data_IF_433494830039
#
_entry.id   IF_433494830039
#
_cell.length_a   1.000
_cell.length_b   1.000
_cell.length_c   1.000
_cell.angle_alpha   90.00
_cell.angle_beta   90.00
_cell.angle_gamma   90.00
#
_symmetry.space_group_name_H-M   'P 1'
#
loop_
_entity.id
_entity.type
_entity.pdbx_description
1 polymer ?
#
# COMPACT_ATOMS: atom_id res chain seq x y z
N UNK A 1 -20.72 -8.98 35.74
CA UNK A 1 -19.13 -9.35 35.58
C UNK A 1 -17.99 -8.93 36.41
N UNK A 2 -17.11 -9.54 36.65
CA UNK A 2 -15.84 -9.25 37.91
C UNK A 2 -15.39 -8.30 37.34
N UNK A 3 -15.48 -7.07 37.89
CA UNK A 3 -14.78 -5.51 37.04
C UNK A 3 -13.14 -5.80 36.88
N UNK A 4 -12.52 -7.17 37.07
CA UNK A 4 -11.16 -7.18 36.77
C UNK A 4 -11.12 -8.18 35.38
N UNK A 5 -11.99 -7.88 34.66
CA UNK A 5 -11.56 -8.90 33.22
C UNK A 5 -11.77 -8.40 31.97
N UNK A 6 -12.20 -7.24 32.05
CA UNK A 6 -12.27 -5.91 30.90
C UNK A 6 -11.51 -4.38 31.90
N UNK A 7 -10.08 -4.18 31.15
CA UNK A 7 -9.96 -3.03 32.11
C UNK A 7 -9.52 -1.90 30.40
N UNK A 8 -9.48 -0.86 30.25
CA UNK A 8 -9.65 0.05 29.38
C UNK A 8 -8.90 -0.02 28.05
N UNK A 9 -7.09 -0.70 28.32
CA UNK A 9 -6.59 -1.06 27.34
C UNK A 9 -6.75 -2.17 26.80
N UNK A 10 -7.79 -3.11 27.43
CA UNK A 10 -8.15 -4.24 26.43
C UNK A 10 -9.89 -3.79 25.41
N UNK A 11 -10.56 -3.13 26.07
CA UNK A 11 -11.47 -2.19 25.47
C UNK A 11 -10.87 -1.55 23.86
N UNK A 12 -9.69 -0.86 24.44
CA UNK A 12 -9.10 -0.17 22.99
C UNK A 12 -8.55 -0.81 22.57
N UNK A 13 -7.85 -2.16 22.42
CA UNK A 13 -7.22 -3.06 21.77
C UNK A 13 -8.57 -3.64 20.50
N UNK A 14 -9.53 -3.99 21.43
CA UNK A 14 -10.85 -4.99 20.81
C UNK A 14 -11.34 -3.78 19.94
N UNK A 15 -11.60 -2.68 19.97
CA UNK A 15 -12.17 -1.72 19.00
C UNK A 15 -10.99 -1.49 18.04
N UNK A 16 -9.60 -0.90 18.03
CA UNK A 16 -8.72 -1.02 17.31
C UNK A 16 -8.41 -2.00 15.99
N UNK A 17 -8.43 -3.35 16.67
CA UNK A 17 -8.68 -4.29 16.18
C UNK A 17 -9.76 -5.09 15.03
N UNK A 18 -10.41 -3.67 15.54
CA UNK A 18 -12.16 -4.46 14.67
C UNK A 18 -12.95 -5.31 14.97
N UNK A 19 -12.57 -5.61 16.61
CA UNK A 19 -13.60 -7.04 16.69
C UNK A 19 -15.04 -6.10 17.35
N UNK A 20 -15.58 -4.70 17.26
CA UNK A 20 -16.85 -4.13 17.70
C UNK A 20 -17.16 -3.52 16.39
N UNK A 21 -16.60 -3.84 15.22
CA UNK A 21 -17.10 -3.03 14.13
C UNK A 21 -18.53 -3.51 13.86
N UNK A 22 -19.08 -4.70 14.21
CA UNK A 22 -20.53 -5.37 13.68
C UNK A 22 -21.01 -5.27 14.98
N UNK A 23 -20.73 -5.00 15.98
CA UNK A 23 -22.05 -4.05 17.25
C UNK A 23 -22.38 -2.75 16.71
N UNK A 24 -21.66 -2.02 16.13
CA UNK A 24 -21.69 -0.51 16.18
C UNK A 24 -22.30 0.31 15.22
N UNK A 25 -23.51 -0.23 14.94
CA UNK A 25 -24.63 0.42 14.11
C UNK A 25 -24.34 1.74 13.85
N UNK A 26 -23.36 1.92 13.06
CA UNK A 26 -22.80 3.22 12.12
C UNK A 26 -21.70 3.70 12.78
N UNK A 27 -21.52 3.64 13.86
CA UNK A 27 -20.15 4.57 14.58
C UNK A 27 -18.57 3.82 13.95
N UNK A 28 -18.30 4.65 13.73
CA UNK A 28 -16.77 4.25 13.26
C UNK A 28 -15.68 3.84 14.76
N UNK A 29 -14.63 3.37 14.59
CA UNK A 29 -13.63 2.76 15.34
C UNK A 29 -13.16 4.13 16.13
N UNK A 30 -12.58 5.49 15.94
CA UNK A 30 -12.39 6.66 16.03
C UNK A 30 -13.92 7.13 17.52
N UNK A 31 -14.87 7.07 16.72
CA UNK A 31 -16.30 7.29 17.51
C UNK A 31 -15.90 6.54 19.16
N UNK A 32 -16.48 5.15 18.50
CA UNK A 32 -15.96 4.66 19.80
C UNK A 32 -14.94 4.50 21.19
N UNK A 33 -13.84 4.88 20.42
CA UNK A 33 -12.60 5.04 21.22
C UNK A 33 -12.79 6.76 22.04
N UNK A 34 -13.32 7.86 21.25
CA UNK A 34 -13.80 8.65 22.41
C UNK A 34 -15.25 8.50 22.89
N UNK A 35 -15.71 7.48 23.13
CA UNK A 35 -16.97 7.69 24.29
C UNK A 35 -16.34 6.81 25.62
N UNK A 36 -15.19 6.00 24.86
CA UNK A 36 -14.75 4.36 25.68
C UNK A 36 -14.75 4.99 27.12
N UNK A 37 -14.32 6.23 27.59
CA UNK A 37 -13.89 7.07 29.20
C UNK A 37 -15.42 7.03 29.94
N UNK A 38 -16.26 7.14 28.65
CA UNK A 38 -17.86 8.14 29.23
C UNK A 38 -18.50 6.64 29.61
N UNK A 39 -18.46 5.39 29.10
CA UNK A 39 -19.09 3.97 29.07
C UNK A 39 -18.52 3.43 30.01
N UNK A 40 -16.83 3.19 30.55
CA UNK A 40 -16.56 2.86 31.67
C UNK A 40 -16.88 3.40 33.04
N UNK A 41 -16.74 4.07 32.49
CA UNK A 41 -17.70 5.24 34.23
C UNK A 41 -19.03 4.62 34.32
N UNK A 42 -19.96 5.26 33.46
CA UNK A 42 -20.96 4.75 33.23
C UNK A 42 -20.83 3.17 33.94
N UNK A 43 -20.90 2.35 33.41
CA UNK A 43 -20.54 0.59 33.47
C UNK A 43 -20.17 0.62 35.14
N UNK A 44 -19.23 1.62 35.41
CA UNK A 44 -18.84 1.31 37.19
C UNK A 44 -19.62 2.06 37.88
N UNK A 45 -19.95 3.20 37.73
CA UNK A 45 -21.41 3.31 38.46
C UNK A 45 -22.52 2.56 38.78
N UNK A 46 -22.83 1.82 37.47
CA UNK A 46 -23.69 0.84 37.72
C UNK A 46 -23.45 -0.54 38.77
N UNK A 47 -22.24 -0.79 38.43
CA UNK A 47 -21.73 -1.54 39.18
C UNK A 47 -21.65 -2.02 40.25
N UNK A 48 -21.40 -0.61 41.21
CA UNK A 48 -21.58 -0.04 42.29
C UNK A 48 -22.53 -0.50 43.11
N UNK A 49 -24.08 0.49 42.10
CA UNK A 49 -25.01 0.87 42.54
C UNK A 49 -25.60 -0.60 42.63
N UNK A 50 -25.56 -1.75 41.96
CA UNK A 50 -26.05 -3.04 41.95
C UNK A 50 -25.12 -4.01 43.17
N UNK A 51 -24.10 -3.21 43.87
CA UNK A 51 -23.43 -4.15 44.70
C UNK A 51 -24.03 -3.33 46.23
N UNK A 52 -24.01 -2.10 46.08
CA UNK A 52 -24.60 -1.76 47.29
C UNK A 52 -26.26 -1.97 47.62
N UNK A 53 -26.51 -2.61 46.83
CA UNK A 53 -28.25 -3.28 47.02
C UNK A 53 -29.11 -1.41 46.91
N UNK A 54 -28.51 -1.01 46.65
CA UNK A 54 -29.66 0.69 46.07
C UNK A 54 -30.11 0.36 44.69
N UNK A 55 -30.83 -0.83 44.54
CA UNK A 55 -32.08 -0.89 43.53
C UNK A 55 -32.51 0.62 42.92
N UNK A 56 -32.37 1.27 41.79
CA UNK A 56 -32.71 2.77 41.77
C UNK A 56 -34.46 2.26 41.55
N UNK A 57 -35.36 2.56 42.26
CA UNK A 57 -36.69 2.20 42.25
C UNK A 57 -37.69 3.35 40.75
N UNK A 58 -36.68 3.26 40.02
CA UNK A 58 -36.70 3.68 38.47
C UNK A 58 -36.07 3.15 37.82
N UNK A 59 -35.77 1.76 37.73
CA UNK A 59 -34.87 0.94 36.91
C UNK A 59 -35.92 0.27 35.90
N UNK A 60 -36.58 1.39 35.05
CA UNK A 60 -37.74 0.37 33.90
C UNK A 60 -36.70 0.58 32.71
N UNK A 61 -37.09 0.00 31.51
CA UNK A 61 -36.44 -0.74 30.74
C UNK A 61 -36.65 0.64 29.38
N UNK A 62 -36.91 1.85 30.39
CA UNK A 62 -37.41 2.93 29.40
C UNK A 62 -35.92 3.85 29.30
N UNK A 63 -34.97 3.79 30.76
CA UNK A 63 -33.74 4.26 30.93
C UNK A 63 -32.97 3.62 29.77
N UNK A 64 -32.87 2.28 29.53
CA UNK A 64 -32.23 1.81 28.55
C UNK A 64 -32.00 2.99 27.24
N UNK A 65 -33.12 3.03 26.91
CA UNK A 65 -33.38 3.51 25.62
C UNK A 65 -33.38 5.41 25.54
N UNK A 66 -32.98 5.65 26.70
CA UNK A 66 -32.94 7.00 26.70
C UNK A 66 -31.31 7.21 27.22
N UNK A 67 -30.55 6.62 27.97
CA UNK A 67 -29.03 6.33 27.67
C UNK A 67 -28.51 5.65 26.55
N UNK A 68 -29.21 5.36 26.07
CA UNK A 68 -28.80 4.67 24.60
C UNK A 68 -28.29 5.91 23.46
N UNK A 69 -26.75 5.78 23.90
CA UNK A 69 -26.63 7.02 22.99
C UNK A 69 -26.80 7.22 21.73
N UNK A 70 -28.16 8.18 21.63
CA UNK A 70 -28.63 8.75 20.68
C UNK A 70 -27.66 9.57 19.42
N UNK A 71 -27.81 8.68 18.12
CA UNK A 71 -26.68 9.31 17.36
C UNK A 71 -26.61 10.41 17.33
N UNK A 72 -27.48 11.51 18.18
CA UNK A 72 -26.98 12.92 17.71
C UNK A 72 -26.81 13.59 19.10
N UNK A 73 -25.98 12.31 19.88
CA UNK A 73 -25.23 12.78 20.94
C UNK A 73 -23.95 12.66 20.49
N UNK A 74 -23.39 11.67 19.47
CA UNK A 74 -22.10 11.26 19.44
C UNK A 74 -21.13 12.44 18.43
N UNK A 75 -20.55 13.22 18.93
CA UNK A 75 -19.46 13.81 18.67
C UNK A 75 -19.06 13.21 16.88
N UNK A 76 -19.36 13.68 15.92
CA UNK A 76 -19.06 13.74 14.50
C UNK A 76 -17.11 13.11 14.37
N UNK A 77 -16.64 12.17 14.66
CA UNK A 77 -15.24 11.70 14.10
C UNK A 77 -15.16 11.25 13.21
N UNK A 78 -14.28 12.10 12.25
CA UNK A 78 -13.79 11.11 11.20
C UNK A 78 -13.11 9.89 11.40
N UNK A 79 -13.68 9.02 10.92
CA UNK A 79 -12.93 7.59 10.83
C UNK A 79 -11.47 7.22 10.39
N UNK A 80 -10.58 6.28 11.23
CA UNK A 80 -9.39 5.92 10.71
C UNK A 80 -9.47 5.88 9.16
N UNK A 81 -8.25 6.13 8.58
CA UNK A 81 -8.17 5.80 7.38
C UNK A 81 -7.93 4.23 6.98
N UNK A 82 -8.19 3.55 6.03
CA UNK A 82 -7.99 2.39 5.70
C UNK A 82 -6.47 1.36 6.45
N UNK A 83 -5.82 2.19 5.80
CA UNK A 83 -4.13 2.02 6.21
C UNK A 83 -4.08 2.12 7.39
N UNK A 84 -4.33 2.77 8.44
CA UNK A 84 -4.21 3.30 9.56
C UNK A 84 -5.07 2.17 10.15
N UNK A 85 -6.15 1.54 10.15
CA UNK A 85 -6.95 0.18 10.55
C UNK A 85 -6.44 -0.60 10.44
N UNK A 86 -5.46 -1.12 9.17
CA UNK A 86 -5.01 -2.48 8.83
C UNK A 86 -3.51 -2.03 9.54
N UNK A 87 -3.33 -1.58 10.00
CA UNK A 87 -1.74 -1.17 10.85
C UNK A 87 -1.84 -1.50 12.50
N UNK A 88 -3.88 -0.90 12.97
CA UNK A 88 -3.67 -1.16 13.93
C UNK A 88 -4.01 -3.17 14.58
N UNK A 89 -4.68 -3.21 13.33
CA UNK A 89 -5.02 -4.83 13.34
C UNK A 89 -3.60 -5.52 13.15
N UNK A 90 -2.57 -5.40 12.04
CA UNK A 90 -1.47 -6.26 12.35
C UNK A 90 -0.78 -5.77 13.70
N UNK A 91 -0.35 -4.78 14.14
CA UNK A 91 0.59 -4.64 15.17
C UNK A 91 -0.61 -5.32 16.69
N UNK A 92 -2.03 -5.38 16.50
CA UNK A 92 -2.61 -6.23 17.62
C UNK A 92 -2.47 -7.86 17.88
N UNK A 93 -3.22 -8.05 16.56
CA UNK A 93 -2.98 -9.23 15.89
C UNK A 93 -2.10 -10.15 15.25
N UNK A 94 -1.11 -9.59 14.78
CA UNK A 94 -0.27 -10.02 14.32
C UNK A 94 -0.24 -10.16 12.92
N UNK A 95 -1.20 -10.21 11.98
CA UNK A 95 -1.97 -10.15 10.79
C UNK A 95 -2.99 -9.21 10.60
N UNK A 96 -3.25 -8.99 9.31
CA UNK A 96 -4.69 -8.33 8.26
C UNK A 96 -6.06 -9.07 8.31
N UNK A 97 -6.87 -8.42 8.99
CA UNK A 97 -8.47 -9.38 9.58
C UNK A 97 -8.95 -8.62 8.50
N UNK A 98 -9.15 -7.42 8.58
CA UNK A 98 -10.38 -6.61 7.86
C UNK A 98 -10.00 -6.68 6.05
N UNK A 99 -9.07 -6.14 5.78
CA UNK A 99 -8.33 -6.25 4.22
C UNK A 99 -6.71 -6.02 4.26
N UNK A 100 -6.57 -6.15 2.74
CA UNK A 100 -5.28 -6.46 2.53
C UNK A 100 -4.59 -5.25 1.47
N UNK A 101 -3.29 -4.31 2.59
CA UNK A 101 -2.82 -2.92 1.79
C UNK A 101 -2.50 -2.80 0.66
N UNK A 102 -2.65 -4.17 -0.10
CA UNK A 102 -2.25 -4.03 -1.78
C UNK A 102 -3.67 -4.51 -2.59
N UNK A 103 -4.84 -5.10 -1.21
CA UNK A 103 -6.10 -4.62 -2.61
C UNK A 103 -6.69 -3.67 -3.82
N UNK A 104 -6.79 -2.47 -2.83
CA UNK A 104 -7.18 -1.46 -3.82
C UNK A 104 -5.73 -1.00 -4.88
N UNK A 105 -4.88 -1.51 -4.86
CA UNK A 105 -3.84 -1.21 -5.89
C UNK A 105 -3.89 -2.32 -6.59
N UNK A 106 -4.42 -3.25 -7.20
CA UNK A 106 -4.69 -4.91 -8.32
C UNK A 106 -4.48 -4.21 -9.43
N UNK A 107 -5.53 -3.41 -9.37
CA UNK A 107 -5.88 -2.55 -10.74
C UNK A 107 -4.77 -1.50 -11.45
N UNK A 108 -4.46 -0.78 -10.52
CA UNK A 108 -3.52 0.18 -10.98
C UNK A 108 -2.06 -0.85 -10.74
N UNK A 109 -1.36 -1.56 -9.80
CA UNK A 109 -1.04 -2.23 -10.40
C UNK A 109 -0.60 -2.68 -11.33
N UNK A 110 -1.35 -3.39 -12.24
CA UNK A 110 -1.42 -4.46 -13.12
C UNK A 110 -0.64 -3.23 -14.38
N UNK A 111 -1.02 -1.63 -14.33
CA UNK A 111 -0.31 -1.61 -15.30
C UNK A 111 1.09 -0.69 -14.65
N UNK A 112 1.79 -0.76 -13.78
CA UNK A 112 3.21 -0.98 -14.03
C UNK A 112 3.67 -2.58 -13.30
N UNK A 113 3.23 -3.40 -12.96
CA UNK A 113 3.33 -5.03 -12.67
C UNK A 113 2.50 -5.94 -13.32
N UNK A 114 3.12 -6.43 -14.28
CA UNK A 114 2.16 -7.18 -15.08
C UNK A 114 1.82 -8.62 -14.74
N UNK A 115 3.03 -9.14 -13.76
CA UNK A 115 3.11 -10.03 -13.40
C UNK A 115 3.16 -10.03 -12.01
N UNK A 116 2.70 -11.12 -10.92
CA UNK A 116 2.79 -11.33 -9.58
C UNK A 116 3.78 -12.79 -8.81
N UNK A 117 4.26 -12.21 -7.98
CA UNK A 117 5.31 -13.19 -7.26
C UNK A 117 4.74 -14.69 -7.12
N UNK A 118 3.37 -15.06 -7.71
CA UNK A 118 2.77 -16.44 -7.50
C UNK A 118 3.25 -16.62 -9.23
N UNK A 119 3.63 -16.12 -9.96
CA UNK A 119 3.84 -16.20 -11.64
C UNK A 119 5.78 -16.41 -11.77
N UNK A 120 6.35 -15.39 -10.44
CA UNK A 120 7.98 -15.52 -10.52
C UNK A 120 8.28 -17.17 -10.89
N UNK A 121 7.77 -18.12 -10.40
CA UNK A 121 8.11 -19.62 -10.78
C UNK A 121 8.18 -19.91 -12.01
N UNK A 122 7.19 -19.92 -12.53
CA UNK A 122 6.91 -20.26 -14.48
C UNK A 122 7.48 -19.26 -14.77
N UNK A 123 8.33 -18.08 -14.46
CA UNK A 123 8.94 -16.85 -15.56
C UNK A 123 10.39 -17.73 -15.72
N UNK A 124 11.41 -17.13 -16.85
CA UNK A 124 12.38 -18.20 -17.15
C UNK A 124 13.59 -17.39 -15.97
N UNK A 125 14.89 -18.15 -15.74
CA UNK A 125 15.60 -17.51 -14.74
C UNK A 125 16.40 -16.46 -15.53
N UNK A 126 16.60 -15.18 -15.00
CA UNK A 126 17.26 -13.55 -15.57
C UNK A 126 16.62 -13.45 -16.16
N UNK A 127 15.49 -13.26 -15.85
CA UNK A 127 14.41 -12.23 -16.79
C UNK A 127 13.91 -11.00 -15.80
N UNK A 128 14.40 -10.14 -16.39
CA UNK A 128 13.83 -8.15 -15.59
C UNK A 128 12.44 -8.67 -15.62
N UNK A 129 11.81 -7.99 -14.21
CA UNK A 129 10.81 -8.06 -13.96
C UNK A 129 10.08 -6.73 -12.94
N UNK A 130 9.20 -6.77 -12.85
CA UNK A 130 8.57 -5.67 -12.17
C UNK A 130 7.71 -5.87 -11.38
N UNK A 131 7.55 -5.96 -9.56
CA UNK A 131 6.56 -6.08 -9.06
C UNK A 131 6.00 -5.21 -7.95
N UNK A 132 5.02 -4.88 -7.74
CA UNK A 132 4.29 -4.37 -6.44
C UNK A 132 3.85 -5.36 -5.52
N UNK A 133 4.33 -5.16 -4.59
CA UNK A 133 4.50 -5.83 -3.25
C UNK A 133 4.68 -4.58 -1.77
N UNK A 134 4.42 -5.46 -0.86
CA UNK A 134 4.93 -5.09 0.15
C UNK A 134 5.99 -6.00 1.04
N UNK A 135 6.98 -4.76 2.22
CA UNK A 135 7.59 -5.77 3.02
C UNK A 135 7.54 -6.22 4.20
N UNK A 136 6.87 -7.66 4.61
CA UNK A 136 6.19 -8.00 5.72
C UNK A 136 7.35 -7.72 6.82
N UNK A 137 8.48 -8.24 6.41
CA UNK A 137 10.17 -8.41 7.44
C UNK A 137 11.28 -8.43 6.35
N UNK A 138 12.27 -7.80 7.03
CA UNK A 138 13.44 -7.31 6.79
C UNK A 138 14.23 -7.58 7.66
N UNK A 139 15.42 -8.30 6.80
CA UNK A 139 16.77 -8.72 8.00
C UNK A 139 17.69 -7.95 6.94
N UNK A 140 18.52 -7.37 8.09
CA UNK A 140 20.07 -7.18 6.97
C UNK A 140 21.11 -7.57 7.34
N UNK A 141 21.91 -7.63 6.65
CA UNK A 141 22.92 -8.09 7.03
C UNK A 141 24.28 -7.46 6.53
N UNK A 142 25.23 -7.81 7.34
CA UNK A 142 26.75 -7.38 7.13
C UNK A 142 27.39 -8.69 6.15
N UNK A 143 27.92 -8.00 5.31
CA UNK A 143 28.97 -9.19 4.19
C UNK A 143 30.12 -9.42 4.64
N UNK A 144 30.75 -10.77 4.24
CA UNK A 144 32.62 -10.47 4.93
C UNK A 144 33.17 -9.55 5.18
N UNK A 145 33.30 -8.45 3.65
CA UNK A 145 33.96 -7.33 3.21
C UNK A 145 33.65 -6.44 4.31
N UNK A 146 32.25 -6.63 5.06
CA UNK A 146 31.85 -5.31 5.95
C UNK A 146 30.58 -4.29 5.33
N UNK A 147 30.46 -4.81 4.11
CA UNK A 147 29.19 -4.18 3.39
C UNK A 147 27.55 -4.78 4.12
N UNK A 148 27.16 -3.35 4.27
CA UNK A 148 25.93 -3.95 4.80
C UNK A 148 24.65 -4.45 2.94
N UNK A 149 23.83 -5.32 3.36
CA UNK A 149 22.92 -5.95 2.22
C UNK A 149 21.23 -6.51 3.21
N UNK A 150 20.49 -6.67 2.34
CA UNK A 150 19.20 -6.84 3.01
C UNK A 150 18.83 -7.86 2.25
N UNK A 151 18.20 -9.04 2.72
CA UNK A 151 17.08 -9.97 2.50
C UNK A 151 15.92 -9.58 3.20
N UNK A 152 14.93 -8.99 2.15
CA UNK A 152 13.69 -8.15 1.69
C UNK A 152 12.62 -9.49 1.78
N UNK A 153 11.73 -10.32 2.68
CA UNK A 153 10.68 -10.36 1.90
C UNK A 153 9.75 -9.39 1.41
N UNK A 154 9.01 -10.01 -0.06
CA UNK A 154 8.19 -9.47 -0.42
C UNK A 154 6.86 -10.53 -0.61
N UNK A 155 5.91 -9.67 -0.25
CA UNK A 155 4.59 -9.89 -0.08
C UNK A 155 3.30 -9.30 -1.38
N UNK A 156 2.92 -10.04 -2.36
CA UNK A 156 1.45 -9.58 -2.70
C UNK A 156 0.11 -10.47 -2.75
N UNK A 157 -1.15 -10.02 -3.13
CA UNK A 157 -1.66 -10.99 -2.71
C UNK A 157 -2.25 -12.25 -3.09
N UNK A 158 -0.83 -12.70 -4.06
CA UNK A 158 -0.70 -13.80 -4.62
C UNK A 158 0.03 -15.03 -3.72
N UNK A 159 1.10 -14.14 -3.23
CA UNK A 159 2.36 -15.01 -2.28
C UNK A 159 2.96 -14.08 -2.05
N UNK A 160 4.16 -15.00 -1.32
CA UNK A 160 5.59 -14.03 -1.09
C UNK A 160 6.73 -14.80 -1.83
N UNK A 161 7.43 -13.77 -1.87
CA UNK A 161 9.01 -14.07 -2.38
C UNK A 161 10.30 -13.46 -1.38
N UNK A 162 11.37 -14.30 -1.46
CA UNK A 162 12.17 -13.70 -1.29
C UNK A 162 13.17 -12.66 -1.93
N UNK A 163 13.70 -11.42 -2.04
CA UNK A 163 14.34 -10.70 -2.49
C UNK A 163 15.84 -10.30 -2.18
N UNK A 164 16.65 -10.20 -2.55
CA UNK A 164 18.21 -9.72 -2.27
C UNK A 164 18.19 -8.61 -2.94
N UNK A 165 19.03 -7.47 -1.70
CA UNK A 165 19.44 -6.19 -2.11
C UNK A 165 21.14 -6.41 -2.22
N UNK A 166 21.04 -6.28 -2.79
CA UNK A 166 23.57 -6.41 -2.53
C UNK A 166 23.47 -5.04 -1.98
N UNK A 167 24.86 -5.27 -1.74
CA UNK A 167 25.86 -3.75 -1.23
C UNK A 167 24.94 -2.58 -1.67
N UNK A 168 26.11 -2.52 -3.15
CA UNK A 168 25.49 -1.73 -3.98
C UNK A 168 24.26 -0.75 -4.13
N UNK A 169 23.45 -1.55 -4.43
CA UNK A 169 21.91 -1.33 -4.07
C UNK A 169 21.33 -0.92 -2.70
N UNK A 170 21.43 -1.65 -2.29
CA UNK A 170 21.09 -1.13 -0.72
C UNK A 170 21.81 0.17 -0.10
N UNK A 171 22.70 0.72 -0.63
CA UNK A 171 22.96 2.28 0.09
C UNK A 171 22.44 2.92 -0.72
N UNK A 172 21.71 2.54 -2.15
CA UNK A 172 20.54 3.67 -2.79
C UNK A 172 19.35 3.63 -2.05
N UNK A 173 18.89 2.76 -2.15
CA UNK A 173 17.65 2.30 -1.54
C UNK A 173 17.12 1.89 -0.15
N UNK A 174 18.30 2.12 0.72
CA UNK A 174 17.91 2.03 2.38
C UNK A 174 17.41 2.23 2.79
N UNK A 175 16.53 3.90 2.63
CA UNK A 175 15.02 4.64 2.85
C UNK A 175 14.07 4.33 2.51
N UNK A 176 14.21 3.38 1.27
CA UNK A 176 12.58 2.83 1.35
C UNK A 176 12.12 1.20 1.61
N UNK A 177 13.61 0.72 2.33
CA UNK A 177 13.73 -0.69 2.74
C UNK A 177 13.89 -0.62 3.71
N UNK A 178 11.75 -0.41 4.34
CA UNK A 178 11.01 -0.67 5.90
C UNK A 178 10.16 -1.55 5.80
N UNK A 179 9.58 -2.24 6.89
CA UNK A 179 8.59 -3.06 7.17
C UNK A 179 7.20 -1.99 7.41
N UNK A 180 5.97 -2.73 6.46
CA UNK A 180 5.02 -2.30 6.40
C UNK A 180 5.41 -1.56 4.52
N UNK A 181 6.36 -0.68 4.35
CA UNK A 181 6.33 -0.41 2.93
C UNK A 181 5.73 -0.80 1.58
N UNK A 182 4.79 -0.11 0.98
CA UNK A 182 4.70 -1.02 -0.36
C UNK A 182 5.48 -0.41 -0.96
N UNK A 183 5.59 -1.00 -1.96
CA UNK A 183 6.82 -0.85 -3.40
C UNK A 183 6.43 -1.00 -4.59
N UNK A 184 6.92 -0.67 -5.69
CA UNK A 184 7.43 -1.03 -6.92
C UNK A 184 8.77 -1.88 -7.24
N UNK A 185 9.13 -2.34 -6.91
CA UNK A 185 10.51 -3.27 -7.39
C UNK A 185 10.82 -3.73 -8.59
N UNK A 186 12.12 -3.53 -8.88
CA UNK A 186 12.53 -3.89 -10.13
C UNK A 186 13.91 -4.87 -10.19
N UNK A 187 13.68 -6.15 -10.81
CA UNK A 187 14.50 -6.96 -10.44
C UNK A 187 14.58 -7.75 -11.25
N UNK A 188 15.69 -9.00 -10.87
CA UNK A 188 16.00 -10.03 -11.88
C UNK A 188 15.78 -11.18 -10.93
N UNK A 189 15.00 -11.89 -11.75
CA UNK A 189 15.13 -13.50 -11.12
C UNK A 189 16.13 -14.69 -11.32
N UNK A 190 16.44 -14.51 -10.09
CA UNK A 190 17.26 -15.81 -9.83
C UNK A 190 16.75 -17.31 -9.35
N UNK A 191 17.20 -18.50 -10.17
CA UNK A 191 16.63 -19.36 -9.67
C UNK A 191 18.02 -20.57 -9.44
N UNK A 192 18.99 -19.78 -8.85
CA UNK A 192 20.24 -20.84 -9.03
C UNK A 192 20.23 -21.91 -7.30
N UNK A 193 19.19 -21.76 -6.95
CA UNK A 193 19.10 -22.75 -5.91
C UNK A 193 17.40 -23.02 -5.61
N UNK A 194 17.62 -24.32 -5.23
CA UNK A 194 15.33 -25.08 -5.04
C UNK A 194 14.34 -23.76 -4.52
N UNK A 195 14.88 -22.52 -4.79
CA UNK A 195 14.14 -21.26 -4.17
C UNK A 195 14.19 -20.25 -5.80
N UNK A 196 12.87 -19.77 -6.15
CA UNK A 196 13.01 -18.36 -6.80
C UNK A 196 13.22 -17.28 -5.59
N UNK A 197 13.71 -16.66 -6.35
CA UNK A 197 14.51 -14.99 -5.43
C UNK A 197 14.45 -13.97 -6.48
N UNK A 198 14.32 -12.80 -5.85
CA UNK A 198 14.29 -11.78 -6.77
C UNK A 198 15.97 -10.82 -6.44
N UNK A 199 16.34 -10.76 -7.77
CA UNK A 199 17.51 -9.68 -6.91
C UNK A 199 17.19 -8.44 -7.58
N UNK A 200 17.36 -7.48 -6.41
CA UNK A 200 16.71 -6.04 -6.30
C UNK A 200 17.91 -5.19 -6.95
N UNK A 201 17.54 -4.69 -8.24
CA UNK A 201 18.36 -3.76 -9.08
C UNK A 201 17.79 -2.44 -8.40
N UNK A 202 16.04 -1.88 -8.18
CA UNK A 202 15.39 -0.49 -7.90
C UNK A 202 14.31 -0.54 -7.54
N UNK A 203 13.75 0.12 -6.16
CA UNK A 203 12.31 -0.18 -6.16
C UNK A 203 12.19 1.38 -5.46
N UNK A 204 10.77 2.20 -5.64
CA UNK A 204 9.93 3.35 -5.12
C UNK A 204 8.89 2.89 -4.83
N UNK A 205 8.55 3.54 -3.46
CA UNK A 205 7.28 4.07 -2.87
C UNK A 205 5.90 4.29 -3.64
N UNK A 206 5.07 3.69 -3.69
CA UNK A 206 4.08 3.29 -4.54
C UNK A 206 2.90 4.79 -4.13
N UNK A 207 3.01 4.55 -2.95
CA UNK A 207 1.94 5.99 -2.64
C UNK A 207 2.25 7.71 -3.14
N UNK A 208 3.53 7.73 -3.47
CA UNK A 208 4.45 8.86 -3.79
C UNK A 208 4.56 8.68 -5.66
N UNK A 209 4.46 7.31 -6.41
CA UNK A 209 4.47 7.27 -7.08
C UNK A 209 4.03 7.90 -8.28
N UNK A 210 4.45 8.53 -9.42
CA UNK A 210 3.57 9.55 -10.62
C UNK A 210 4.04 7.79 -11.61
N UNK A 211 3.22 8.08 -12.57
CA UNK A 211 3.00 7.88 -13.94
C UNK A 211 3.34 8.97 -14.88
N UNK A 212 3.96 8.53 -16.11
CA UNK A 212 3.59 9.47 -17.36
C UNK A 212 2.75 8.86 -18.38
N UNK A 213 1.81 9.55 -18.30
CA UNK A 213 1.06 8.77 -19.84
C UNK A 213 0.90 9.48 -20.53
N UNK A 214 1.35 8.98 -22.14
CA UNK A 214 1.04 9.29 -23.34
C UNK A 214 -0.14 8.96 -23.98
N UNK A 215 -1.39 9.78 -24.53
CA UNK A 215 -1.71 9.69 -25.30
C UNK A 215 -1.72 9.55 -27.01
N UNK A 216 -2.04 8.32 -27.35
CA UNK A 216 -1.99 7.82 -28.40
C UNK A 216 -3.41 7.29 -29.53
N UNK A 217 -3.33 7.73 -30.23
CA UNK A 217 -4.53 7.26 -31.33
C UNK A 217 -3.92 6.40 -31.67
N UNK A 218 -4.77 5.13 -32.25
CA UNK A 218 -4.49 3.75 -32.60
C UNK A 218 -3.53 3.83 -33.81
N UNK A 219 -3.72 4.71 -34.70
CA UNK A 219 -3.02 5.12 -36.23
C UNK A 219 -1.62 5.34 -35.43
N UNK A 220 -1.58 6.38 -34.51
CA UNK A 220 -0.11 6.88 -34.15
C UNK A 220 0.12 5.55 -33.65
N UNK A 221 0.05 4.79 -32.56
CA UNK A 221 0.18 3.73 -32.19
C UNK A 221 0.99 2.64 -33.06
N UNK A 222 0.81 1.97 -34.01
CA UNK A 222 1.15 1.69 -35.36
C UNK A 222 1.98 1.92 -36.41
N UNK A 223 2.09 3.76 -36.33
CA UNK A 223 3.07 4.50 -36.75
C UNK A 223 4.33 4.28 -36.66
N UNK A 224 5.78 3.69 -37.43
CA UNK A 224 6.99 3.37 -37.19
C UNK A 224 7.76 4.90 -36.69
N UNK A 225 7.48 5.83 -37.11
CA UNK A 225 8.02 7.13 -37.20
C UNK A 225 7.31 7.42 -36.04
N UNK A 226 5.99 7.54 -35.56
CA UNK A 226 5.95 8.20 -33.75
C UNK A 226 6.58 7.62 -32.90
N UNK A 227 6.77 5.76 -32.78
CA UNK A 227 7.44 4.82 -31.92
C UNK A 227 9.04 5.09 -32.19
N UNK A 228 9.47 5.12 -32.70
CA UNK A 228 10.97 6.06 -33.10
C UNK A 228 11.15 7.48 -32.44
N UNK A 229 10.38 8.07 -32.71
CA UNK A 229 10.18 9.83 -32.16
C UNK A 229 10.03 9.62 -30.45
N UNK A 230 8.85 8.77 -30.05
CA UNK A 230 8.68 8.29 -28.86
C UNK A 230 10.24 7.83 -28.37
N UNK A 231 10.64 6.66 -28.29
CA UNK A 231 12.10 6.26 -27.94
C UNK A 231 12.72 7.35 -27.93
N UNK A 232 13.26 8.03 -28.74
CA UNK A 232 14.31 8.77 -29.06
C UNK A 232 14.26 10.29 -27.95
N UNK A 233 12.87 10.47 -27.31
CA UNK A 233 12.37 11.11 -26.62
C UNK A 233 12.41 10.68 -25.05
N UNK A 234 12.63 9.72 -24.96
CA UNK A 234 12.27 9.07 -23.61
C UNK A 234 13.64 8.57 -23.49
N UNK A 235 14.50 8.56 -24.25
CA UNK A 235 15.71 8.40 -23.82
C UNK A 235 16.59 8.96 -23.53
N UNK A 236 16.30 10.54 -23.96
CA UNK A 236 16.84 11.34 -23.13
C UNK A 236 17.24 11.66 -22.02
N UNK A 237 15.88 11.01 -21.14
CA UNK A 237 15.78 11.80 -19.98
C UNK A 237 15.38 10.54 -18.97
N UNK A 238 16.79 9.16 -19.41
CA UNK A 238 17.07 8.42 -17.99
C UNK A 238 17.52 8.23 -17.15
N UNK A 239 16.47 7.87 -15.62
CA UNK A 239 17.10 8.03 -14.48
C UNK A 239 18.79 7.50 -14.36
N UNK A 240 19.50 8.32 -13.63
CA UNK A 240 20.66 8.00 -13.55
C UNK A 240 20.91 6.76 -12.68
N UNK A 241 21.76 5.88 -12.71
CA UNK A 241 21.22 4.35 -12.55
C UNK A 241 22.55 4.21 -10.98
N UNK A 242 23.57 5.66 -10.57
CA UNK A 242 24.15 5.49 -9.97
C UNK A 242 23.67 6.71 -8.87
N UNK A 243 22.52 7.41 -9.21
CA UNK A 243 22.25 7.96 -7.70
C UNK A 243 20.41 8.08 -7.72
N UNK A 244 20.05 8.25 -6.14
CA UNK A 244 19.06 7.82 -5.93
C UNK A 244 18.27 8.81 -6.28
N UNK A 245 17.79 8.67 -7.81
CA UNK A 245 17.01 10.07 -7.94
C UNK A 245 15.26 9.17 -8.67
N UNK A 246 14.36 10.08 -8.79
CA UNK A 246 13.18 10.18 -9.78
C UNK A 246 13.40 8.98 -10.92
N UNK A 247 12.27 8.09 -10.54
CA UNK A 247 12.31 6.52 -11.42
C UNK A 247 10.96 6.27 -12.22
N UNK A 248 10.30 7.24 -12.87
CA UNK A 248 9.10 7.28 -13.15
C UNK A 248 8.21 6.39 -14.31
N UNK A 249 7.61 5.75 -14.37
CA UNK A 249 7.15 4.56 -15.44
C UNK A 249 6.76 5.46 -16.63
N UNK A 250 6.39 4.83 -17.89
CA UNK A 250 6.16 5.31 -18.84
C UNK A 250 4.71 4.70 -19.40
N UNK A 251 3.95 5.09 -19.58
CA UNK A 251 2.96 3.95 -20.54
C UNK A 251 2.06 4.87 -21.60
N UNK A 252 1.96 4.19 -22.45
CA UNK A 252 0.50 4.71 -23.42
C UNK A 252 -0.55 4.53 -23.33
N UNK A 253 -1.40 5.48 -23.21
CA UNK A 253 -2.69 4.87 -23.90
C UNK A 253 -2.93 5.63 -25.07
N UNK A 254 -3.86 4.03 -25.19
CA UNK A 254 -4.03 3.81 -27.14
C UNK A 254 -5.41 3.84 -26.96
N UNK A 255 -5.85 4.97 -27.54
CA UNK A 255 -7.33 5.26 -28.14
C UNK A 255 -7.57 4.48 -28.93
N UNK A 256 -8.74 3.55 -28.85
CA UNK A 256 -9.59 3.07 -29.88
C UNK A 256 -10.93 3.58 -30.11
N UNK A 257 -11.66 3.42 -30.48
CA UNK A 257 -13.32 4.30 -30.90
C UNK A 257 -13.70 3.88 -29.98
N UNK A 258 -13.85 2.62 -28.89
CA UNK A 258 -14.55 2.11 -28.13
C UNK A 258 -13.89 1.74 -26.72
N UNK A 259 -12.44 1.84 -26.44
CA UNK A 259 -11.52 1.29 -25.73
C UNK A 259 -10.54 2.18 -25.39
N UNK A 260 -9.81 2.35 -24.31
CA UNK A 260 -8.44 2.47 -23.87
C UNK A 260 -7.63 1.56 -23.39
N UNK A 261 -6.07 1.53 -23.99
CA UNK A 261 -5.62 0.07 -23.57
C UNK A 261 -4.10 0.59 -23.44
N UNK A 262 -3.52 0.64 -22.34
CA UNK A 262 -2.54 0.67 -21.36
C UNK A 262 -1.33 0.01 -22.03
N UNK A 263 -0.41 0.48 -22.38
CA UNK A 263 0.83 0.03 -22.74
C UNK A 263 1.78 0.47 -21.79
N UNK A 264 2.83 -0.80 -21.47
CA UNK A 264 3.63 -0.22 -20.25
C UNK A 264 5.11 -0.22 -20.93
N UNK A 265 5.64 0.59 -20.68
CA UNK A 265 7.15 0.71 -21.74
C UNK A 265 7.97 0.21 -21.27
N UNK A 266 8.72 -0.19 -21.13
CA UNK A 266 9.96 -1.17 -20.59
C UNK A 266 10.91 -0.12 -20.09
N UNK A 267 11.38 -0.81 -18.71
CA UNK A 267 12.63 0.24 -17.99
C UNK A 267 13.55 0.62 -18.12
N UNK A 268 13.83 0.23 -19.52
CA UNK A 268 14.67 1.55 -20.24
C UNK A 268 14.35 2.80 -20.35
N UNK A 269 12.90 2.61 -20.78
CA UNK A 269 12.17 3.91 -21.23
C UNK A 269 11.52 4.90 -19.29
N UNK A 270 12.11 4.28 -18.72
CA UNK A 270 11.08 5.31 -17.18
C UNK A 270 12.11 6.59 -17.21
N UNK A 271 11.67 7.31 -17.09
CA UNK A 271 12.53 9.00 -17.03
C UNK A 271 12.62 9.33 -15.49
N UNK A 272 13.75 10.35 -15.80
CA UNK A 272 14.11 10.60 -14.23
C UNK A 272 13.99 12.15 -13.91
N UNK A 273 13.74 12.83 -15.28
CA UNK A 273 12.82 14.52 -15.17
C UNK A 273 12.07 14.11 -15.86
N UNK A 274 10.85 14.90 -14.93
CA UNK A 274 9.22 14.73 -15.44
C UNK A 274 9.06 15.98 -16.33
N UNK A 275 9.90 17.30 -15.86
CA UNK A 275 9.86 18.62 -16.67
C UNK A 275 10.16 18.32 -17.93
N UNK A 276 11.46 18.20 -18.29
CA UNK A 276 12.23 17.97 -19.51
C UNK A 276 11.82 17.25 -20.50
N UNK A 277 11.25 16.10 -19.47
CA UNK A 277 10.28 14.81 -20.82
C UNK A 277 8.91 15.35 -21.26
N UNK A 278 8.51 16.07 -20.13
CA UNK A 278 7.12 16.08 -20.61
C UNK A 278 6.97 17.36 -21.73
N UNK A 279 7.65 18.23 -21.57
CA UNK A 279 8.22 19.87 -22.38
C UNK A 279 8.78 19.22 -23.76
N UNK A 280 9.38 18.04 -24.07
CA UNK A 280 9.77 17.60 -25.28
C UNK A 280 9.01 17.07 -26.13
N UNK A 281 8.33 16.42 -25.27
CA UNK A 281 6.82 15.95 -25.90
C UNK A 281 6.20 16.21 -26.42
N UNK A 282 5.66 17.26 -25.38
CA UNK A 282 4.27 18.30 -26.03
C UNK A 282 4.76 19.08 -27.26
N UNK A 283 6.86 19.58 -27.07
CA UNK A 283 6.88 19.89 -28.41
C UNK A 283 6.72 19.08 -29.69
N UNK A 284 7.03 18.39 -29.68
CA UNK A 284 6.37 16.67 -30.59
C UNK A 284 5.02 16.84 -30.80
N UNK A 285 4.29 17.59 -30.36
CA UNK A 285 2.75 17.20 -30.50
C UNK A 285 1.73 16.25 -29.94
N UNK A 286 2.63 15.22 -28.91
CA UNK A 286 2.51 14.38 -28.24
C UNK A 286 1.09 15.04 -26.39
N UNK A 287 0.71 14.40 -26.60
CA UNK A 287 -0.54 14.52 -25.39
C UNK A 287 -0.12 14.06 -24.34
N UNK A 288 0.43 14.53 -22.98
CA UNK A 288 0.82 14.09 -21.78
C UNK A 288 0.47 14.45 -20.94
N UNK A 289 0.23 13.49 -19.97
CA UNK A 289 -0.42 13.42 -18.65
C UNK A 289 -0.17 12.85 -17.33
N UNK A 290 0.41 13.75 -16.63
CA UNK A 290 1.00 12.64 -14.93
C UNK A 290 -0.47 12.71 -13.92
N UNK A 291 0.22 11.34 -13.51
CA UNK A 291 -1.11 10.58 -13.09
C UNK A 291 -0.32 9.80 -11.41
N UNK A 292 -0.83 10.24 -10.52
CA UNK A 292 -0.51 9.34 -9.08
C UNK A 292 -1.04 7.91 -9.56
N UNK A 293 0.12 7.06 -9.15
CA UNK A 293 -0.37 5.57 -9.05
C UNK A 293 -1.68 4.99 -7.87
N UNK A 294 -1.30 5.53 -7.27
CA UNK A 294 -2.52 5.89 -5.99
C UNK A 294 -3.28 7.10 -5.76
N UNK A 295 -4.55 7.74 -6.54
CA UNK A 295 -5.47 8.43 -6.29
C UNK A 295 -6.68 7.72 -6.09
#
# INVERSE_FOLDING_TARGET
MPSNVLNKRSLESLIHCGALDEFSNNNNRAQLLSYLENVIEWASSRNRDRLSGQGNLFDSKEEFSNIAFSDSQLAKVDDYSLIEKLKLEKQLLGFYLSDHPLKHLTKPAKLVSPISISQLEETKDRTKVSLVGMIPDLKQITTRKGDRMAIVQLEDLSGSCEAIVFPKTYLRLSEFLLTDTRLLVWGTIDKKSDKTQLIVDDCREIDNLKLLIINLESSQASDVRVQNTLRNCLTKFKPDKDRCGIKIPVLAAVRNKNSVTYVKFGEQFCIGDIQGARKLLEDKSFQVNLKSLVS
#
